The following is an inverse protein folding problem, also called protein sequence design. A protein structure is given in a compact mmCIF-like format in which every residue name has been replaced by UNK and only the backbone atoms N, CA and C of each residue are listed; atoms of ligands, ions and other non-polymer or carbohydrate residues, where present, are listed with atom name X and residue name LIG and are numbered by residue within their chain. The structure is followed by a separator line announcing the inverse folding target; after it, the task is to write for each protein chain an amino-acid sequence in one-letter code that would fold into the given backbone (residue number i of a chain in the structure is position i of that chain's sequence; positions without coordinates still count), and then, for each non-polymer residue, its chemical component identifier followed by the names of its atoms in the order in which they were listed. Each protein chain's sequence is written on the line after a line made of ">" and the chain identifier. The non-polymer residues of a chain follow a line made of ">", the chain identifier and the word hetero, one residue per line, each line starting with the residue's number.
data_IF_089032039748
#
_entry.id   IF_089032039748
#
_cell.length_a   1.000
_cell.length_b   1.000
_cell.length_c   1.000
_cell.angle_alpha   90.00
_cell.angle_beta   90.00
_cell.angle_gamma   90.00
#
_symmetry.space_group_name_H-M   'P 1'
#
loop_
_entity.id
_entity.type
_entity.pdbx_description
1 polymer ?
#
# COMPACT_ATOMS: atom_id res chain seq x y z
N UNK A 1 -58.06 2.17 63.90
CA UNK A 1 -56.69 2.95 63.36
C UNK A 1 -56.01 1.63 62.21
N UNK A 2 -55.66 1.52 61.30
CA UNK A 2 -54.56 0.26 60.66
C UNK A 2 -53.10 0.27 61.43
N UNK A 3 -52.22 -0.02 61.58
CA UNK A 3 -51.11 -0.57 61.87
C UNK A 3 -50.22 -0.36 60.85
N UNK A 4 -49.10 0.63 60.97
CA UNK A 4 -48.30 0.73 59.64
C UNK A 4 -48.08 -0.29 59.02
N UNK A 5 -47.77 -0.68 57.89
CA UNK A 5 -47.31 -2.08 57.26
C UNK A 5 -45.88 -2.15 57.06
N UNK A 6 -45.64 -3.54 58.33
CA UNK A 6 -43.78 -3.91 58.30
C UNK A 6 -43.18 -3.49 56.38
N UNK A 7 -42.47 -2.49 56.70
CA UNK A 7 -41.84 -2.48 55.17
C UNK A 7 -41.66 -3.90 54.58
N UNK A 8 -41.74 -4.75 53.68
CA UNK A 8 -40.93 -5.81 52.87
C UNK A 8 -39.81 -5.74 52.92
N UNK A 9 -38.46 -6.42 53.55
CA UNK A 9 -37.39 -5.56 53.51
C UNK A 9 -36.97 -7.35 51.93
N UNK A 10 -36.69 -6.85 50.90
CA UNK A 10 -36.74 -7.61 49.81
C UNK A 10 -35.09 -8.34 50.33
N UNK A 11 -35.39 -9.34 50.76
CA UNK A 11 -34.19 -10.09 50.52
C UNK A 11 -33.49 -10.28 49.50
N UNK A 12 -32.57 -10.32 48.54
CA UNK A 12 -31.91 -10.85 47.35
C UNK A 12 -30.96 -12.23 47.65
N UNK A 13 -31.48 -13.08 47.46
CA UNK A 13 -30.64 -14.15 47.67
C UNK A 13 -29.40 -14.66 47.26
N UNK A 14 -28.56 -14.74 48.02
CA UNK A 14 -27.01 -14.58 47.59
C UNK A 14 -26.69 -15.56 46.35
N UNK A 15 -27.32 -16.67 46.00
CA UNK A 15 -27.31 -17.39 44.78
C UNK A 15 -27.61 -16.30 43.81
N UNK A 16 -28.39 -15.37 44.10
CA UNK A 16 -28.76 -14.21 43.03
C UNK A 16 -27.95 -13.14 42.66
N UNK A 17 -27.40 -12.59 43.76
CA UNK A 17 -26.32 -11.63 43.85
C UNK A 17 -24.96 -12.43 43.31
N UNK A 18 -24.84 -13.62 43.36
CA UNK A 18 -23.16 -13.90 42.71
C UNK A 18 -23.80 -14.52 41.27
N UNK A 19 -25.26 -14.62 40.90
CA UNK A 19 -25.63 -14.98 39.51
C UNK A 19 -25.49 -13.74 38.81
N UNK A 20 -25.90 -12.87 39.31
CA UNK A 20 -25.81 -11.16 38.79
C UNK A 20 -24.14 -10.78 38.55
N UNK A 21 -23.62 -10.32 39.41
CA UNK A 21 -22.15 -10.29 39.37
C UNK A 21 -21.53 -11.23 38.47
N UNK A 22 -21.53 -12.62 38.58
CA UNK A 22 -21.21 -13.10 37.53
C UNK A 22 -21.48 -12.91 36.07
N UNK A 23 -22.76 -12.76 36.08
CA UNK A 23 -23.05 -12.28 34.53
C UNK A 23 -22.41 -10.68 34.15
N UNK A 24 -22.80 -9.75 34.93
CA UNK A 24 -21.81 -8.65 34.68
C UNK A 24 -21.05 -8.44 34.50
N UNK A 25 -20.20 -9.02 35.47
CA UNK A 25 -18.35 -8.91 35.10
C UNK A 25 -17.64 -10.21 33.67
N UNK A 26 -18.55 -11.35 33.76
CA UNK A 26 -18.60 -11.98 32.31
C UNK A 26 -19.06 -10.75 30.99
N UNK A 27 -20.15 -10.48 31.28
CA UNK A 27 -20.43 -9.65 30.33
C UNK A 27 -19.55 -8.09 29.88
N UNK A 28 -19.07 -7.67 30.98
CA UNK A 28 -18.06 -7.02 30.63
C UNK A 28 -17.05 -6.64 30.05
N UNK A 29 -16.54 -8.08 30.68
CA UNK A 29 -14.91 -9.02 29.85
C UNK A 29 -15.07 -8.65 28.36
N UNK A 30 -16.64 -9.90 28.41
CA UNK A 30 -16.55 -10.52 26.89
C UNK A 30 -16.93 -8.95 26.25
N UNK A 31 -17.45 -7.71 26.38
CA UNK A 31 -17.53 -6.61 25.68
C UNK A 31 -16.03 -5.92 25.25
N UNK A 32 -15.31 -5.04 26.39
CA UNK A 32 -13.88 -5.30 26.43
C UNK A 32 -13.21 -6.03 25.09
N UNK A 33 -13.25 -7.21 25.47
CA UNK A 33 -12.50 -8.65 24.23
C UNK A 33 -13.28 -8.43 22.87
N UNK A 34 -14.72 -8.10 23.02
CA UNK A 34 -15.42 -8.62 21.87
C UNK A 34 -15.39 -6.91 20.75
N UNK A 35 -15.06 -6.13 21.65
CA UNK A 35 -15.08 -4.79 20.72
C UNK A 35 -14.27 -4.33 20.03
N UNK A 36 -12.69 -4.57 20.26
CA UNK A 36 -11.82 -4.59 19.75
C UNK A 36 -11.85 -5.18 18.83
N UNK A 37 -11.74 -6.71 18.78
CA UNK A 37 -11.86 -7.80 17.72
C UNK A 37 -12.49 -7.31 16.92
N UNK A 38 -14.23 -6.90 16.91
CA UNK A 38 -14.94 -6.37 16.27
C UNK A 38 -14.81 -5.33 15.42
N UNK A 39 -14.03 -4.76 16.09
CA UNK A 39 -13.53 -3.22 15.37
C UNK A 39 -12.14 -3.49 14.23
N UNK A 40 -11.09 -4.12 15.23
CA UNK A 40 -10.19 -4.32 13.58
C UNK A 40 -10.72 -5.27 12.54
N UNK A 41 -11.88 -6.31 12.84
CA UNK A 41 -12.33 -7.02 11.68
C UNK A 41 -13.33 -5.81 10.36
N UNK A 42 -14.37 -5.19 11.29
CA UNK A 42 -15.41 -4.57 10.65
C UNK A 42 -14.76 -3.53 9.82
N UNK A 43 -13.80 -2.40 10.71
CA UNK A 43 -13.39 -0.75 10.28
C UNK A 43 -12.78 -0.98 9.24
N UNK A 44 -11.74 -1.88 9.12
CA UNK A 44 -10.42 -1.38 7.96
C UNK A 44 -10.90 -1.03 6.91
N UNK A 45 -12.01 -2.08 6.04
CA UNK A 45 -12.25 -1.34 4.43
C UNK A 45 -12.90 -0.43 5.03
N UNK A 46 -13.59 0.36 5.70
CA UNK A 46 -14.06 1.90 5.90
C UNK A 46 -13.42 3.14 6.21
N UNK A 47 -12.17 2.21 6.79
CA UNK A 47 -10.85 4.05 7.16
C UNK A 47 -10.36 4.29 5.86
N UNK A 48 -11.08 5.27 5.25
CA UNK A 48 -9.81 5.99 4.29
C UNK A 48 -8.44 5.96 4.18
N UNK A 49 -7.55 5.40 3.58
CA UNK A 49 -6.38 5.14 3.96
C UNK A 49 -5.74 6.68 2.96
N UNK A 50 -5.26 7.87 3.84
CA UNK A 50 -4.43 8.72 2.62
C UNK A 50 -3.39 8.16 2.15
N UNK A 51 -2.93 8.71 0.82
CA UNK A 51 -1.79 8.40 0.07
C UNK A 51 -1.05 9.52 0.14
N UNK A 52 -0.46 9.94 0.89
CA UNK A 52 0.77 10.72 1.34
C UNK A 52 1.12 10.89 -0.06
N UNK A 53 1.44 12.12 -0.94
CA UNK A 53 2.05 12.51 -2.15
C UNK A 53 3.64 12.77 -1.55
N UNK A 54 4.45 11.92 -2.16
CA UNK A 54 5.86 12.33 -1.82
C UNK A 54 7.03 12.53 -3.43
N UNK A 55 7.48 13.64 -2.53
CA UNK A 55 8.37 14.59 -3.44
C UNK A 55 10.00 13.45 -3.52
N UNK A 56 9.83 13.10 -4.64
CA UNK A 56 11.23 12.02 -5.10
C UNK A 56 12.30 13.00 -5.71
N UNK A 57 12.29 13.94 -5.56
CA UNK A 57 13.22 14.82 -6.24
C UNK A 57 13.09 15.64 -7.80
N UNK A 58 14.22 16.36 -8.07
CA UNK A 58 14.00 17.17 -8.98
C UNK A 58 13.98 16.28 -10.37
N UNK A 59 13.39 16.60 -11.59
CA UNK A 59 13.12 15.84 -12.85
C UNK A 59 14.22 15.68 -13.15
N UNK A 60 15.24 16.60 -12.93
CA UNK A 60 16.86 16.63 -13.45
C UNK A 60 17.52 15.77 -12.89
N UNK A 61 17.34 14.96 -11.54
CA UNK A 61 18.05 13.82 -11.14
C UNK A 61 17.72 12.39 -11.74
N UNK A 62 16.77 12.40 -12.64
CA UNK A 62 16.42 10.97 -12.67
C UNK A 62 17.10 11.39 -14.73
N UNK A 63 17.96 10.77 -15.16
CA UNK A 63 18.88 10.51 -16.31
C UNK A 63 18.09 10.01 -17.35
N UNK A 64 17.45 10.17 -18.84
CA UNK A 64 16.60 10.18 -19.78
C UNK A 64 17.20 8.22 -19.71
N UNK A 65 16.39 7.72 -19.73
CA UNK A 65 16.12 6.15 -20.67
C UNK A 65 17.21 5.22 -19.80
N UNK A 66 17.15 5.91 -18.23
CA UNK A 66 18.10 5.05 -17.10
C UNK A 66 16.98 4.81 -16.01
N UNK A 67 16.90 3.34 -15.52
CA UNK A 67 16.07 3.24 -14.38
C UNK A 67 17.00 3.82 -12.74
N UNK A 68 16.46 4.48 -12.26
CA UNK A 68 16.27 5.18 -11.14
C UNK A 68 16.06 4.09 -9.66
N UNK A 69 16.44 3.63 -9.04
CA UNK A 69 16.01 2.49 -7.86
C UNK A 69 16.07 4.46 -6.91
N UNK A 70 14.47 4.66 -6.48
CA UNK A 70 14.25 5.63 -5.85
C UNK A 70 13.67 4.79 -4.29
N UNK A 71 14.46 5.11 -3.07
CA UNK A 71 14.03 4.66 -1.95
C UNK A 71 13.51 5.72 -0.91
N UNK A 72 12.62 5.74 -0.38
CA UNK A 72 11.46 6.64 0.32
C UNK A 72 10.73 6.33 1.60
N UNK A 73 10.87 6.43 3.01
CA UNK A 73 9.86 6.51 3.92
C UNK A 73 8.84 7.29 3.65
N UNK A 74 7.42 6.82 3.56
CA UNK A 74 6.38 7.10 3.58
C UNK A 74 5.89 7.91 5.00
N UNK A 75 6.32 7.64 6.26
CA UNK A 75 5.89 8.19 7.26
C UNK A 75 7.30 7.85 8.33
N UNK A 76 8.40 9.02 8.23
CA UNK A 76 9.41 8.97 8.91
C UNK A 76 9.18 8.61 10.55
N UNK A 77 8.31 8.57 11.17
CA UNK A 77 8.25 8.66 12.15
C UNK A 77 8.04 6.56 12.83
N UNK A 78 7.46 5.72 11.80
CA UNK A 78 7.46 4.68 11.64
C UNK A 78 8.29 4.11 11.28
N UNK A 79 9.52 4.65 10.91
CA UNK A 79 11.13 3.78 10.70
C UNK A 79 10.78 2.82 9.16
N UNK A 80 11.60 1.89 9.31
CA UNK A 80 11.70 1.57 8.14
C UNK A 80 10.37 0.66 7.83
N UNK A 81 9.38 0.38 8.72
CA UNK A 81 8.16 -0.60 7.67
C UNK A 81 7.66 0.05 7.02
N UNK A 82 7.96 1.55 7.19
CA UNK A 82 7.19 2.20 5.92
C UNK A 82 7.71 3.17 4.63
N UNK A 83 9.71 2.03 4.89
CA UNK A 83 10.18 2.26 3.55
C UNK A 83 9.10 1.72 2.45
N UNK A 84 9.48 2.04 1.20
CA UNK A 84 9.28 1.85 -0.36
C UNK A 84 10.01 2.12 -1.31
N UNK A 85 9.72 1.64 -2.37
CA UNK A 85 10.87 1.95 -3.36
C UNK A 85 9.93 1.84 -4.57
N UNK A 86 10.38 3.01 -5.34
CA UNK A 86 9.69 2.98 -6.74
C UNK A 86 10.81 2.75 -7.94
N UNK A 87 10.84 2.19 -8.87
CA UNK A 87 11.92 2.12 -9.97
C UNK A 87 11.32 3.08 -11.23
N UNK A 88 11.95 4.32 -11.49
CA UNK A 88 12.01 5.83 -12.08
C UNK A 88 12.78 5.64 -12.95
N UNK A 89 12.02 5.90 -14.42
CA UNK A 89 12.82 6.11 -15.72
C UNK A 89 11.99 7.01 -16.45
N UNK A 90 12.95 8.01 -16.59
CA UNK A 90 12.83 9.30 -17.21
C UNK A 90 12.84 8.96 -19.16
N UNK A 91 11.71 9.28 -19.61
CA UNK A 91 11.22 8.66 -21.00
C UNK A 91 11.79 9.90 -22.24
N UNK A 92 12.34 10.76 -21.68
CA UNK A 92 11.76 12.16 -21.92
C UNK A 92 10.53 12.76 -22.23
N UNK A 93 10.72 13.35 -23.28
CA UNK A 93 8.90 14.05 -23.18
C UNK A 93 8.34 13.65 -24.30
N UNK A 94 7.19 13.18 -24.06
CA UNK A 94 5.49 13.29 -24.72
C UNK A 94 5.15 14.89 -25.51
N UNK A 95 5.42 14.83 -26.57
CA UNK A 95 4.35 16.22 -26.89
C UNK A 95 5.77 17.51 -25.82
N UNK A 96 4.89 18.15 -25.12
CA UNK A 96 5.51 19.69 -24.20
C UNK A 96 5.47 18.44 -22.89
N UNK A 97 5.21 17.66 -22.63
CA UNK A 97 5.19 17.40 -20.88
C UNK A 97 5.93 16.40 -21.47
N UNK A 98 6.57 16.34 -20.16
CA UNK A 98 7.76 15.41 -19.50
C UNK A 98 6.91 13.62 -18.74
N UNK A 99 7.35 12.52 -19.67
CA UNK A 99 7.14 11.04 -19.38
C UNK A 99 8.23 10.48 -18.31
N UNK A 100 7.22 9.87 -17.87
CA UNK A 100 8.04 8.95 -17.01
C UNK A 100 7.20 7.36 -16.49
N UNK A 101 8.07 6.39 -16.56
CA UNK A 101 8.27 4.75 -16.45
C UNK A 101 8.32 4.85 -14.46
N UNK A 102 7.22 4.70 -13.86
CA UNK A 102 6.74 4.60 -12.45
C UNK A 102 6.58 3.54 -11.59
N UNK A 103 7.33 2.44 -11.57
CA UNK A 103 6.93 0.91 -11.63
C UNK A 103 7.10 1.00 -10.05
N UNK A 104 6.27 -0.50 -9.59
CA UNK A 104 6.51 -0.45 -7.59
C UNK A 104 7.41 -1.72 -7.86
N UNK A 105 8.23 -1.89 -6.74
CA UNK A 105 8.85 -2.90 -6.31
C UNK A 105 8.15 -3.88 -5.70
N UNK A 106 6.49 -4.15 -5.88
CA UNK A 106 6.11 -5.17 -5.18
C UNK A 106 5.42 -6.16 -6.24
N UNK A 107 5.89 -7.38 -6.26
CA UNK A 107 5.55 -8.63 -7.27
C UNK A 107 3.97 -8.75 -7.09
N UNK A 108 3.68 -8.53 -8.61
CA UNK A 108 1.86 -8.59 -8.52
C UNK A 108 1.44 -10.20 -8.13
N UNK A 109 2.24 -10.95 -7.92
CA UNK A 109 2.18 -12.68 -7.28
C UNK A 109 1.82 -12.50 -6.21
N UNK A 110 2.74 -12.43 -5.05
CA UNK A 110 2.70 -12.20 -3.36
C UNK A 110 3.14 -10.82 -2.60
N UNK A 111 3.65 -9.86 -3.40
CA UNK A 111 3.87 -8.47 -2.81
C UNK A 111 5.19 -8.27 -2.57
N UNK A 112 6.41 -9.30 -2.68
CA UNK A 112 7.92 -9.98 -2.53
C UNK A 112 8.06 -8.61 -3.47
N UNK A 113 8.99 -8.17 -2.94
CA UNK A 113 10.54 -6.94 -3.31
C UNK A 113 10.60 -7.53 -4.73
N UNK A 114 10.41 -7.13 -6.11
CA UNK A 114 10.92 -7.10 -7.05
C UNK A 114 12.40 -6.44 -6.73
N UNK A 115 13.98 -7.19 -8.04
CA UNK A 115 14.87 -6.58 -7.68
C UNK A 115 15.07 -6.07 -9.36
N UNK A 116 15.47 -4.85 -9.75
CA UNK A 116 15.97 -4.32 -11.16
C UNK A 116 16.93 -5.16 -11.58
N UNK A 117 17.21 -5.53 -12.47
CA UNK A 117 18.72 -6.18 -13.31
C UNK A 117 19.28 -5.70 -14.15
N UNK A 118 19.92 -4.75 -13.08
CA UNK A 118 20.92 -3.51 -13.85
C UNK A 118 21.81 -3.53 -12.74
N UNK A 119 22.97 -2.67 -12.67
CA UNK A 119 24.17 -2.64 -12.51
C UNK A 119 24.06 -0.96 -10.94
N UNK A 120 23.80 -1.09 -10.23
CA UNK A 120 23.87 -0.29 -9.15
C UNK A 120 25.21 0.65 -9.94
N UNK A 121 24.78 2.22 -9.93
CA UNK A 121 25.80 3.24 -9.62
C UNK A 121 25.39 3.99 -8.47
N UNK A 122 26.64 5.33 -8.49
CA UNK A 122 26.92 6.35 -7.40
C UNK A 122 25.34 6.32 -6.84
N UNK A 123 24.99 6.06 -5.44
CA UNK A 123 23.76 6.72 -4.82
C UNK A 123 23.91 8.10 -4.58
N UNK A 124 23.23 8.91 -4.41
CA UNK A 124 22.71 9.92 -4.11
C UNK A 124 21.63 10.18 -2.61
N UNK A 125 21.74 10.68 -2.14
CA UNK A 125 20.65 11.00 -0.72
C UNK A 125 19.76 12.41 -0.79
N UNK A 126 19.11 12.79 -0.47
CA UNK A 126 17.90 14.35 -0.31
C UNK A 126 17.29 13.73 0.35
N UNK A 127 17.23 15.15 1.59
CA UNK A 127 16.68 15.12 2.92
C UNK A 127 15.60 16.46 2.79
N UNK A 128 14.24 16.23 2.61
CA UNK A 128 13.59 17.32 2.30
C UNK A 128 12.35 17.14 3.34
N UNK A 129 11.67 18.41 4.15
CA UNK A 129 10.44 18.04 4.94
C UNK A 129 10.39 17.39 6.31
N UNK A 130 11.69 16.44 6.13
CA UNK A 130 11.89 15.57 7.20
C UNK A 130 12.10 14.02 6.14
N UNK A 131 11.73 14.07 4.98
CA UNK A 131 11.84 12.98 3.99
C UNK A 131 13.55 12.62 3.78
N UNK A 132 13.64 11.17 3.63
CA UNK A 132 14.81 10.80 3.35
C UNK A 132 14.41 10.15 1.75
N UNK A 133 14.92 10.82 1.03
CA UNK A 133 15.28 10.27 -0.66
C UNK A 133 16.58 9.87 -1.22
N UNK A 134 16.14 8.32 -1.23
CA UNK A 134 17.62 7.58 -1.50
C UNK A 134 17.48 7.46 -3.19
N UNK A 135 18.24 7.99 -4.29
CA UNK A 135 18.81 7.40 -5.48
C UNK A 135 19.57 6.97 -5.92
N UNK A 136 19.64 5.92 -6.64
CA UNK A 136 20.56 4.88 -7.30
C UNK A 136 20.40 4.51 -8.93
N UNK A 137 21.00 5.37 -9.61
CA UNK A 137 20.82 4.84 -10.96
C UNK A 137 21.51 3.65 -11.64
N UNK A 138 20.35 3.22 -12.35
CA UNK A 138 21.08 1.61 -12.23
C UNK A 138 21.65 1.60 -14.32
N UNK A 139 22.44 1.39 -14.66
CA UNK A 139 23.07 1.27 -15.85
C UNK A 139 22.65 -0.30 -16.49
N UNK A 140 22.18 0.23 -17.57
CA UNK A 140 22.04 -1.75 -18.28
C UNK A 140 20.91 -2.77 -18.43
N UNK A 141 19.73 -1.59 -17.45
CA UNK A 141 18.64 -2.61 -16.72
C UNK A 141 18.05 -2.97 -17.84
N UNK A 142 17.86 -4.82 -17.54
CA UNK A 142 16.86 -5.14 -18.40
C UNK A 142 15.91 -5.76 -18.31
N UNK A 143 15.13 -5.61 -17.12
CA UNK A 143 14.20 -5.76 -16.55
C UNK A 143 13.78 -5.81 -15.41
N UNK A 144 13.18 -6.83 -14.62
CA UNK A 144 12.75 -6.94 -12.92
C UNK A 144 12.53 -8.44 -13.08
N UNK A 145 13.48 -8.56 -11.68
CA UNK A 145 13.16 -10.72 -11.08
C UNK A 145 12.61 -10.17 -9.63
N UNK A 146 11.61 -11.01 -9.47
CA UNK A 146 10.96 -11.41 -8.01
C UNK A 146 12.03 -12.92 -7.56
N UNK A 147 13.16 -12.71 -6.98
CA UNK A 147 13.79 -13.85 -6.26
C UNK A 147 12.62 -14.69 -5.59
N UNK A 148 11.58 -14.57 -5.00
CA UNK A 148 10.64 -15.34 -3.99
C UNK A 148 9.96 -16.68 -4.94
N UNK A 149 9.66 -16.37 -5.92
CA UNK A 149 8.91 -17.40 -7.20
C UNK A 149 9.39 -17.73 -8.21
N UNK A 150 10.36 -16.65 -8.53
CA UNK A 150 10.91 -16.48 -9.90
C UNK A 150 9.77 -15.82 -10.78
N UNK A 151 9.49 -14.80 -10.41
CA UNK A 151 8.38 -13.94 -11.43
C UNK A 151 9.35 -13.19 -12.20
N UNK A 152 9.59 -12.63 -13.56
CA UNK A 152 10.30 -11.82 -14.28
C UNK A 152 9.00 -10.72 -14.83
N UNK A 153 9.83 -9.99 -14.81
CA UNK A 153 9.35 -8.73 -16.02
C UNK A 153 10.25 -8.09 -16.71
N UNK A 154 10.04 -7.32 -17.83
CA UNK A 154 10.51 -6.47 -18.76
C UNK A 154 10.58 -4.88 -18.39
N UNK A 155 11.44 -3.97 -19.03
CA UNK A 155 11.31 -2.60 -18.91
C UNK A 155 10.27 -1.94 -18.51
N UNK A 156 9.17 -2.41 -19.19
CA UNK A 156 7.87 -1.70 -19.00
C UNK A 156 6.92 -2.16 -17.84
N UNK A 157 7.63 -3.47 -17.35
CA UNK A 157 6.56 -4.26 -16.17
C UNK A 157 5.97 -5.32 -16.38
N UNK A 158 6.05 -5.58 -17.75
CA UNK A 158 5.08 -6.84 -18.43
C UNK A 158 5.64 -8.23 -17.43
N UNK A 159 4.71 -9.13 -17.37
CA UNK A 159 5.07 -10.23 -17.38
C UNK A 159 5.89 -10.87 -18.22
N UNK A 160 7.00 -12.02 -18.21
CA UNK A 160 7.75 -12.33 -18.81
C UNK A 160 8.03 -13.65 -18.66
N UNK A 161 7.79 -14.38 -17.42
CA UNK A 161 8.31 -15.55 -16.80
C UNK A 161 7.59 -15.87 -15.25
N UNK A 162 7.17 -17.17 -15.04
CA UNK A 162 7.08 -17.11 -13.51
C UNK A 162 5.68 -17.26 -13.30
N UNK A 163 5.23 -16.99 -11.75
CA UNK A 163 3.64 -17.08 -11.35
C UNK A 163 3.25 -15.95 -11.46
N UNK A 164 3.57 -14.70 -11.56
CA UNK A 164 2.76 -13.35 -11.84
C UNK A 164 1.64 -13.37 -12.69
N UNK A 165 0.54 -12.79 -13.28
CA UNK A 165 -0.44 -12.85 -13.56
C UNK A 165 -0.46 -11.92 -14.92
N UNK A 166 -0.15 -10.48 -14.29
CA UNK A 166 -0.32 -9.27 -14.70
C UNK A 166 1.17 -8.43 -14.58
N UNK A 167 1.29 -7.38 -15.78
CA UNK A 167 2.28 -6.36 -15.23
C UNK A 167 2.46 -5.75 -14.17
N UNK A 168 3.65 -5.68 -13.45
CA UNK A 168 4.02 -4.38 -12.14
C UNK A 168 3.07 -2.70 -12.31
N UNK A 169 2.39 -2.86 -10.89
CA UNK A 169 2.03 -2.13 -10.86
C UNK A 169 2.78 -0.59 -10.71
N UNK A 170 1.81 0.46 -11.47
CA UNK A 170 2.46 1.68 -11.47
C UNK A 170 2.16 3.03 -10.23
N UNK A 171 2.64 3.42 -10.59
CA UNK A 171 2.43 4.73 -9.46
C UNK A 171 1.70 6.15 -10.63
N UNK A 172 0.79 6.86 -9.67
CA UNK A 172 0.30 8.24 -10.52
C UNK A 172 1.95 8.89 -9.96
N UNK A 173 1.88 9.97 -10.91
CA UNK A 173 2.91 10.77 -10.65
C UNK A 173 1.82 12.51 -11.18
N UNK A 174 2.96 13.47 -10.98
CA UNK A 174 2.68 14.59 -11.14
C UNK A 174 4.04 15.32 -11.42
N UNK A 175 3.97 16.71 -11.91
CA UNK A 175 5.22 17.02 -11.69
C UNK A 175 4.57 18.43 -11.77
N UNK A 176 5.49 18.89 -10.42
CA UNK A 176 5.47 20.24 -9.71
C UNK A 176 6.27 20.93 -9.37
N UNK A 177 6.70 22.45 -9.70
CA UNK A 177 7.47 23.14 -9.78
C UNK A 177 8.92 22.33 -10.10
N UNK A 178 9.07 21.58 -11.94
CA UNK A 178 10.03 21.41 -12.05
C UNK A 178 10.17 19.81 -11.27
N UNK A 179 10.09 19.32 -9.96
CA UNK A 179 10.15 17.83 -9.19
C UNK A 179 9.35 16.92 -9.68
N UNK A 180 9.17 15.34 -9.87
CA UNK A 180 8.69 14.55 -9.61
C UNK A 180 7.94 13.90 -8.13
N UNK A 181 6.77 14.30 -8.14
CA UNK A 181 5.47 13.76 -6.69
C UNK A 181 4.73 12.71 -7.52
N UNK A 182 5.59 11.41 -6.41
CA UNK A 182 4.34 10.12 -6.90
C UNK A 182 3.15 10.06 -5.81
N UNK A 183 2.09 9.93 -6.36
CA UNK A 183 1.06 9.51 -5.56
C UNK A 183 0.81 8.32 -5.36
N UNK A 184 -0.53 7.93 -5.20
CA UNK A 184 -0.93 6.29 -5.38
C UNK A 184 -0.86 5.31 -6.51
N UNK A 185 -0.69 3.91 -5.98
CA UNK A 185 -0.28 2.97 -6.54
C UNK A 185 -1.56 2.94 -7.39
N UNK A 186 -1.51 1.96 -8.28
CA UNK A 186 -2.73 1.65 -9.91
C UNK A 186 -2.23 -0.03 -10.37
N UNK A 187 -2.81 -0.79 -10.76
CA UNK A 187 -3.08 -2.24 -10.99
C UNK A 187 -2.89 -1.77 -12.61
N UNK A 188 -2.05 -2.97 -13.25
CA UNK A 188 -1.23 -2.70 -14.65
C UNK A 188 -1.48 -4.29 -15.31
N UNK A 189 -2.76 -4.15 -16.45
CA UNK A 189 -2.92 -5.84 -17.08
C UNK A 189 -1.41 -5.88 -18.20
N UNK A 190 -1.05 -4.79 -18.66
CA UNK A 190 -0.52 -5.18 -19.88
C UNK A 190 -0.07 -3.91 -20.17
N UNK A 191 1.29 -3.55 -21.10
CA UNK A 191 1.48 -2.26 -21.51
C UNK A 191 1.97 -2.49 -22.32
N UNK A 192 1.46 -1.78 -23.70
CA UNK A 192 2.08 -2.08 -25.35
C UNK A 192 2.96 -0.90 -25.46
N UNK A 193 3.61 -1.40 -26.02
CA UNK A 193 4.81 0.04 -26.74
C UNK A 193 6.17 -0.06 -25.36
N UNK A 194 6.86 0.99 -25.54
CA UNK A 194 7.93 1.37 -24.92
C UNK A 194 8.02 3.05 -24.46
N UNK A 195 8.52 3.03 -23.34
CA UNK A 195 8.70 4.43 -23.05
C UNK A 195 7.49 5.84 -23.17
N UNK A 196 8.06 6.66 -23.21
CA UNK A 196 6.82 7.79 -23.84
C UNK A 196 5.57 7.38 -24.64
N UNK A 197 5.57 6.61 -25.60
CA UNK A 197 4.42 6.16 -26.23
C UNK A 197 4.11 4.73 -25.43
N UNK A 198 4.43 4.67 -24.63
CA UNK A 198 3.84 2.96 -24.19
C UNK A 198 2.31 3.32 -23.53
N UNK A 199 1.06 2.43 -24.25
CA UNK A 199 0.07 2.81 -23.52
C UNK A 199 -0.25 1.67 -22.62
N UNK A 200 -0.91 1.92 -21.43
CA UNK A 200 -1.05 1.49 -20.18
C UNK A 200 -2.28 0.67 -20.16
N UNK A 201 -2.63 -0.41 -20.19
CA UNK A 201 -3.86 -1.20 -19.86
C UNK A 201 -4.20 -1.09 -18.28
N UNK A 202 -5.18 -0.68 -17.53
CA UNK A 202 -5.53 -0.93 -16.25
C UNK A 202 -5.87 -2.23 -16.01
N UNK A 203 -5.64 -2.68 -15.01
CA UNK A 203 -6.42 -3.84 -14.11
C UNK A 203 -7.21 -3.72 -12.92
N UNK A 204 -8.68 -4.16 -13.11
CA UNK A 204 -9.67 -4.00 -12.95
C UNK A 204 -9.41 -4.12 -10.91
N UNK A 205 -8.68 -5.13 -10.36
CA UNK A 205 -8.44 -5.56 -9.17
C UNK A 205 -6.83 -4.73 -8.75
N UNK A 206 -7.15 -4.53 -6.99
CA UNK A 206 -6.08 -3.73 -6.59
C UNK A 206 -5.04 -5.02 -6.23
N UNK A 207 -3.51 -4.48 -6.60
CA UNK A 207 -2.79 -5.57 -6.41
C UNK A 207 -1.92 -5.76 -4.97
N UNK A 208 -1.07 -6.87 -4.49
CA UNK A 208 -0.65 -6.53 -3.67
C UNK A 208 -0.34 -5.28 -2.61
N UNK A 209 -0.89 -5.16 -1.45
CA UNK A 209 -0.59 -3.68 -0.53
C UNK A 209 -1.32 -2.66 -0.57
N UNK A 210 -2.47 -2.78 -1.88
CA UNK A 210 -3.25 -1.98 -2.08
C UNK A 210 -4.64 -2.36 -1.25
N UNK A 211 -4.83 -1.04 -1.07
CA UNK A 211 -6.00 -1.12 0.04
C UNK A 211 -7.21 -1.16 -0.72
N UNK A 212 -8.44 -2.00 -0.43
CA UNK A 212 -9.85 -1.86 -1.09
C UNK A 212 -10.70 -1.30 -0.21
N UNK A 213 -11.81 -0.10 -0.36
CA UNK A 213 -12.41 0.68 0.69
C UNK A 213 -14.11 0.11 0.31
N UNK A 214 -14.62 -0.20 1.32
CA UNK A 214 -15.94 -0.53 1.62
C UNK A 214 -16.32 -2.05 1.79
N UNK A 215 -17.26 -2.43 1.50
CA UNK A 215 -17.91 -3.51 1.87
C UNK A 215 -17.00 -4.92 1.13
N UNK A 216 -16.70 -4.50 -0.62
CA UNK A 216 -15.80 -4.98 -1.01
C UNK A 216 -14.14 -5.59 -0.74
N UNK A 217 -13.65 -4.84 0.29
CA UNK A 217 -13.04 -5.00 1.01
C UNK A 217 -12.61 -6.65 1.56
N UNK A 218 -14.23 -6.46 2.13
CA UNK A 218 -14.43 -8.04 2.99
C UNK A 218 -14.60 -9.41 1.98
N UNK A 219 -15.27 -8.94 0.65
CA UNK A 219 -15.47 -10.28 -0.26
C UNK A 219 -13.92 -10.14 -1.11
N UNK A 220 -13.16 -9.44 -0.91
CA UNK A 220 -11.58 -8.94 -1.81
C UNK A 220 -11.02 -10.63 -1.44
N UNK A 221 -10.28 -11.61 -2.16
CA UNK A 221 -10.67 -11.77 -3.51
C UNK A 221 -11.79 -12.71 -4.32
N UNK A 222 -12.76 -12.86 -2.96
CA UNK A 222 -13.22 -13.85 -3.54
C UNK A 222 -14.70 -13.26 -4.79
N UNK A 223 -14.74 -12.27 -4.19
CA UNK A 223 -15.54 -11.35 -5.29
C UNK A 223 -14.71 -9.94 -5.68
N UNK A 224 -13.79 -9.83 -6.45
CA UNK A 224 -13.20 -8.78 -6.69
C UNK A 224 -13.84 -7.79 -7.40
N UNK A 225 -13.45 -6.43 -7.19
CA UNK A 225 -14.11 -5.27 -7.56
C UNK A 225 -14.57 -5.24 -9.11
N UNK A 226 -15.85 -4.43 -9.60
CA UNK A 226 -15.85 -5.05 -11.48
C UNK A 226 -15.46 -3.36 -11.54
#
# INVERSE_FOLDING_TARGET
>A
MPEPGEGEVVRFPRSKLLEATTLGLGGLIGLVVTAPVLGFTILPPFIKQGHPEIDVGAVDDFPENKFVTTTYLINPEQGEVSRRTAYIRNNGFLGDAPSFTVLSNRCVHLGCPVQINGLPLKKSSETRDGLVVDRTPNAAAAGFGCPCHGGQYDTEGNRTAGPPVRALDRYEFRIDDGRLILGKTFSVSEVDGTGADAQIHKYPLAGPGQHVDGVEGWLYPVQPPR
#
